data_IF_355265695742
#
_entry.id   IF_355265695742
#
_cell.length_a   1.000
_cell.length_b   1.000
_cell.length_c   1.000
_cell.angle_alpha   90.00
_cell.angle_beta   90.00
_cell.angle_gamma   90.00
#
_symmetry.space_group_name_H-M   'P 1'
#
loop_
_entity.id
_entity.type
_entity.pdbx_description
1 polymer ?
#
# COMPACT_ATOMS: atom_id res chain seq x y z
N UNK A 1 26.99 7.13 -9.96
CA UNK A 1 26.55 5.59 -10.14
C UNK A 1 24.94 6.14 -9.69
N UNK A 2 24.47 5.26 -10.36
CA UNK A 2 22.86 5.75 -10.90
C UNK A 2 21.93 5.47 -10.16
N UNK A 3 21.20 6.42 -9.78
CA UNK A 3 20.10 6.42 -8.49
C UNK A 3 19.06 5.59 -8.99
N UNK A 4 18.30 4.43 -8.46
CA UNK A 4 17.72 3.44 -9.09
C UNK A 4 16.44 3.95 -7.35
N UNK A 5 15.49 5.10 -8.25
CA UNK A 5 14.71 5.15 -7.18
C UNK A 5 13.15 4.40 -8.06
N UNK A 6 12.68 3.53 -7.62
CA UNK A 6 12.06 2.67 -7.66
C UNK A 6 10.29 3.79 -8.50
N UNK A 7 10.88 4.54 -9.28
CA UNK A 7 10.03 5.38 -10.16
C UNK A 7 9.30 3.80 -10.99
N UNK A 8 7.87 3.78 -11.33
CA UNK A 8 8.08 2.46 -12.41
C UNK A 8 7.45 3.41 -13.24
N UNK A 9 8.63 3.62 -13.87
CA UNK A 9 8.60 4.18 -15.55
C UNK A 9 8.72 2.75 -16.45
N UNK A 10 7.56 1.64 -16.12
CA UNK A 10 7.60 0.91 -17.10
C UNK A 10 6.92 1.20 -18.36
N UNK A 11 7.88 1.85 -19.30
CA UNK A 11 8.17 1.80 -20.77
C UNK A 11 7.68 0.85 -21.36
N UNK A 12 7.03 -0.67 -20.99
CA UNK A 12 6.51 -1.75 -21.38
C UNK A 12 7.20 -3.23 -21.19
N UNK A 13 8.48 -2.98 -20.41
CA UNK A 13 9.45 -3.83 -20.97
C UNK A 13 7.84 -5.07 -19.34
N UNK A 14 7.76 -5.96 -20.14
CA UNK A 14 6.86 -6.96 -19.67
C UNK A 14 5.57 -7.52 -19.95
N UNK A 15 5.25 -6.79 -21.32
CA UNK A 15 3.90 -7.59 -22.57
C UNK A 15 4.40 -9.00 -23.23
N UNK A 16 3.57 -9.77 -21.93
CA UNK A 16 3.63 -11.10 -22.28
C UNK A 16 2.42 -10.98 -23.40
N UNK A 17 2.86 -11.31 -24.94
CA UNK A 17 2.13 -11.57 -26.02
C UNK A 17 0.98 -12.41 -25.64
N UNK A 18 0.62 -12.74 -24.86
CA UNK A 18 -0.37 -13.72 -24.69
C UNK A 18 -2.09 -12.58 -24.84
N UNK A 19 -2.60 -13.17 -25.61
CA UNK A 19 -3.98 -13.30 -26.02
C UNK A 19 -4.29 -12.58 -24.65
N UNK A 20 -4.80 -11.82 -24.54
CA UNK A 20 -6.04 -11.02 -23.02
C UNK A 20 -7.06 -11.42 -23.71
N UNK A 21 -7.61 -12.32 -22.71
CA UNK A 21 -9.11 -12.14 -22.90
C UNK A 21 -9.81 -10.36 -22.80
N UNK A 22 -10.82 -10.06 -23.25
CA UNK A 22 -11.03 -8.63 -23.56
C UNK A 22 -11.68 -8.22 -21.88
N UNK A 23 -11.44 -6.80 -21.36
CA UNK A 23 -12.52 -6.48 -20.45
C UNK A 23 -13.70 -6.32 -20.67
N UNK A 24 -14.91 -7.09 -20.73
CA UNK A 24 -16.18 -6.49 -21.00
C UNK A 24 -17.04 -6.45 -19.85
N UNK A 25 -17.95 -6.26 -19.78
CA UNK A 25 -19.13 -5.65 -19.15
C UNK A 25 -18.76 -5.29 -17.86
N UNK A 26 -17.77 -4.79 -17.70
CA UNK A 26 -17.25 -3.82 -15.91
C UNK A 26 -17.21 -2.16 -16.54
N UNK A 27 -17.38 -2.04 -17.22
CA UNK A 27 -16.98 -0.53 -17.68
C UNK A 27 -17.19 0.85 -16.81
N UNK A 28 -18.55 0.24 -16.25
CA UNK A 28 -19.07 1.49 -15.55
C UNK A 28 -18.30 1.01 -14.15
N UNK A 29 -18.00 0.33 -13.21
CA UNK A 29 -16.94 0.00 -12.24
C UNK A 29 -15.52 0.59 -12.51
N UNK A 30 -15.10 0.51 -13.92
CA UNK A 30 -14.08 0.86 -13.97
C UNK A 30 -13.90 2.20 -13.98
N UNK A 31 -14.88 2.81 -14.89
CA UNK A 31 -15.10 4.69 -14.57
C UNK A 31 -14.60 5.16 -13.86
N UNK A 32 -16.13 4.17 -12.66
CA UNK A 32 -16.32 4.88 -11.12
C UNK A 32 -14.74 4.70 -10.32
N UNK A 33 -13.87 3.71 -10.65
CA UNK A 33 -12.64 3.79 -10.23
C UNK A 33 -11.49 4.64 -10.51
N UNK A 34 -11.68 5.11 -12.00
CA UNK A 34 -10.90 6.25 -12.63
C UNK A 34 -11.30 7.74 -11.70
N UNK A 35 -12.21 7.53 -11.90
CA UNK A 35 -13.04 8.97 -11.04
C UNK A 35 -12.77 9.53 -10.27
N UNK A 36 -13.06 8.45 -9.22
CA UNK A 36 -12.81 8.52 -7.20
C UNK A 36 -11.25 8.54 -7.73
N UNK A 37 -10.18 7.81 -8.40
CA UNK A 37 -9.07 8.08 -8.48
C UNK A 37 -8.59 9.65 -8.57
N UNK A 38 -9.38 10.41 -9.53
CA UNK A 38 -8.78 11.34 -10.05
C UNK A 38 -9.85 12.71 -8.96
N UNK A 39 -10.89 11.89 -8.64
CA UNK A 39 -11.11 13.02 -7.56
C UNK A 39 -10.20 13.09 -6.30
N UNK A 40 -9.68 11.74 -5.95
CA UNK A 40 -9.03 11.98 -4.74
C UNK A 40 -7.41 12.91 -5.12
N UNK A 41 -7.02 12.65 -6.19
CA UNK A 41 -5.24 13.03 -6.73
C UNK A 41 -6.05 14.74 -6.86
N UNK A 42 -7.05 14.96 -6.67
CA UNK A 42 -7.92 17.00 -6.73
C UNK A 42 -7.82 17.55 -5.73
N UNK A 43 -9.09 16.30 -4.95
CA UNK A 43 -9.23 16.93 -3.71
C UNK A 43 -8.39 16.40 -2.13
N UNK A 44 -7.18 15.80 -3.14
CA UNK A 44 -6.28 15.46 -1.32
C UNK A 44 -7.12 14.60 -0.79
N UNK A 45 -7.94 14.32 -0.39
CA UNK A 45 -8.88 12.93 0.52
C UNK A 45 -9.15 11.88 0.41
N UNK A 46 -8.05 11.28 1.35
CA UNK A 46 -8.48 9.64 1.13
C UNK A 46 -9.81 9.10 1.25
N UNK A 47 -10.06 8.16 0.20
CA UNK A 47 -11.09 7.31 -0.11
C UNK A 47 -10.73 6.17 -0.35
N UNK A 48 -11.89 5.03 0.64
CA UNK A 48 -12.13 3.70 0.43
C UNK A 48 -12.77 3.45 -0.32
N UNK A 49 -12.37 1.87 -1.57
CA UNK A 49 -13.38 1.88 -2.45
C UNK A 49 -13.36 0.09 -2.33
N UNK A 50 -14.59 -0.59 -1.92
CA UNK A 50 -14.58 -2.13 -1.62
C UNK A 50 -15.38 -2.29 -3.28
N UNK A 51 -14.63 -3.54 -3.37
CA UNK A 51 -14.69 -4.29 -4.38
C UNK A 51 -15.84 -5.15 -4.56
N UNK A 52 -16.94 -5.42 -4.14
CA UNK A 52 -18.05 -6.45 -3.42
C UNK A 52 -18.44 -7.54 -4.86
N UNK A 53 -18.07 -9.04 -5.01
CA UNK A 53 -18.98 -9.50 -5.97
C UNK A 53 -18.42 -11.09 -5.57
N UNK A 54 -19.18 -11.59 -6.27
CA UNK A 54 -19.00 -13.22 -6.49
C UNK A 54 -17.74 -13.58 -6.68
N UNK A 55 -16.86 -14.94 -6.39
CA UNK A 55 -15.64 -15.72 -6.60
C UNK A 55 -15.56 -15.87 -8.11
N UNK A 56 -14.65 -15.50 -8.61
CA UNK A 56 -14.41 -15.66 -9.92
C UNK A 56 -15.07 -14.46 -11.28
N UNK A 57 -16.34 -13.74 -10.34
CA UNK A 57 -16.75 -12.90 -11.15
C UNK A 57 -15.47 -11.11 -12.05
N UNK A 58 -14.31 -11.37 -11.55
CA UNK A 58 -12.90 -10.74 -11.76
C UNK A 58 -12.66 -9.51 -11.39
N UNK A 59 -12.51 -9.64 -10.12
CA UNK A 59 -12.51 -8.57 -9.08
C UNK A 59 -10.96 -8.25 -9.06
N UNK A 60 -10.00 -9.37 -9.31
CA UNK A 60 -8.78 -9.41 -9.53
C UNK A 60 -8.49 -8.69 -10.96
N UNK A 61 -8.99 -9.19 -11.60
CA UNK A 61 -9.00 -8.83 -13.22
C UNK A 61 -9.61 -7.10 -13.25
N UNK A 62 -10.51 -6.73 -12.41
CA UNK A 62 -10.52 -4.79 -12.30
C UNK A 62 -9.60 -4.28 -11.78
N UNK A 63 -8.90 -4.80 -10.87
CA UNK A 63 -7.79 -3.92 -10.18
C UNK A 63 -6.51 -4.21 -10.88
N UNK A 64 -6.63 -5.23 -11.67
CA UNK A 64 -4.81 -5.06 -12.45
C UNK A 64 -5.34 -4.39 -13.81
N UNK A 65 -6.71 -4.56 -14.59
CA UNK A 65 -6.73 -3.25 -15.41
C UNK A 65 -7.35 -1.96 -15.41
N UNK A 66 -7.02 -1.37 -13.87
CA UNK A 66 -6.62 -0.70 -13.05
C UNK A 66 -5.48 0.04 -13.08
N UNK A 67 -4.46 -1.24 -12.51
CA UNK A 67 -3.21 -1.44 -12.17
C UNK A 67 -2.55 -0.69 -13.51
N UNK A 68 -2.69 -1.65 -14.77
CA UNK A 68 -2.30 -0.96 -16.15
C UNK A 68 -2.95 0.73 -16.79
N UNK A 69 -3.85 1.04 -16.26
CA UNK A 69 -4.33 2.69 -16.35
C UNK A 69 -3.66 3.25 -15.76
N UNK A 70 -3.69 2.61 -14.54
CA UNK A 70 -2.19 3.98 -13.58
C UNK A 70 -0.93 4.06 -14.08
N UNK A 71 -0.48 2.54 -14.60
CA UNK A 71 0.80 2.55 -15.46
C UNK A 71 0.77 3.42 -16.79
N UNK A 72 -0.33 3.73 -17.33
CA UNK A 72 -0.44 4.74 -18.35
C UNK A 72 -0.57 6.10 -18.33
N UNK A 73 -0.48 6.24 -17.13
CA UNK A 73 -0.90 8.29 -16.74
C UNK A 73 0.59 8.75 -16.74
N UNK A 74 0.87 9.59 -16.92
CA UNK A 74 2.25 11.00 -16.74
C UNK A 74 3.02 11.15 -15.35
N UNK A 75 1.99 11.13 -14.53
CA UNK A 75 1.67 10.90 -13.11
C UNK A 75 2.38 9.72 -12.30
N UNK A 76 3.04 10.09 -11.51
CA UNK A 76 3.56 9.46 -10.51
C UNK A 76 2.88 9.23 -9.29
N UNK A 77 2.60 7.52 -9.22
CA UNK A 77 1.51 6.84 -8.75
C UNK A 77 2.53 5.75 -7.85
N UNK A 78 2.38 5.73 -6.40
CA UNK A 78 2.72 4.53 -5.39
C UNK A 78 1.51 3.61 -5.64
N UNK A 79 1.30 2.42 -6.33
CA UNK A 79 0.77 1.15 -6.13
C UNK A 79 1.45 0.27 -4.87
N UNK A 80 0.67 0.38 -4.04
CA UNK A 80 1.05 -1.24 -3.27
C UNK A 80 -0.08 -2.44 -3.17
N UNK A 81 0.27 -3.52 -2.80
CA UNK A 81 -0.50 -4.61 -3.11
C UNK A 81 -0.19 -5.80 -1.71
N UNK A 82 -1.28 -5.55 -0.98
CA UNK A 82 -1.08 -6.53 0.20
C UNK A 82 -2.35 -7.79 0.36
N UNK A 83 -1.66 -9.00 0.01
CA UNK A 83 -2.65 -10.17 0.41
C UNK A 83 -2.77 -10.46 1.42
N UNK A 84 -4.53 -11.05 2.43
CA UNK A 84 -4.31 -11.48 3.28
C UNK A 84 -4.14 -13.05 3.23
N UNK A 85 -3.55 -13.55 4.18
CA UNK A 85 -3.41 -14.85 4.43
C UNK A 85 -4.38 -15.43 5.32
N UNK A 86 -4.90 -16.06 4.84
CA UNK A 86 -5.30 -17.59 5.62
C UNK A 86 -4.77 -18.19 6.24
N UNK A 87 -4.69 -17.84 8.27
CA UNK A 87 -3.74 -18.49 9.02
C UNK A 87 -3.06 -18.47 9.09
N UNK A 88 -2.44 -18.16 10.52
CA UNK A 88 -1.40 -17.74 11.29
C UNK A 88 -1.38 -17.35 12.36
N UNK A 89 -1.70 -17.66 13.94
CA UNK A 89 -0.79 -17.02 15.17
C UNK A 89 0.46 -16.41 14.94
N UNK A 90 0.10 -15.39 15.17
CA UNK A 90 1.35 -13.78 14.80
C UNK A 90 1.96 -13.25 13.45
N UNK A 91 0.40 -13.44 12.62
CA UNK A 91 0.65 -12.80 11.35
C UNK A 91 -0.61 -11.41 10.79
N UNK A 92 -0.49 -11.45 12.50
CA UNK A 92 -1.27 -9.91 12.20
C UNK A 92 -0.53 -9.08 11.47
N UNK A 93 -0.97 -8.02 10.40
CA UNK A 93 -0.29 -6.91 9.79
C UNK A 93 0.21 -7.48 8.60
N UNK A 94 0.14 -9.05 8.46
CA UNK A 94 1.00 -9.42 7.21
C UNK A 94 1.00 -8.36 5.50
N UNK A 95 -0.86 -8.01 5.19
CA UNK A 95 -0.93 -7.45 4.37
C UNK A 95 0.38 -5.99 4.18
N UNK A 96 0.46 -5.27 5.27
CA UNK A 96 0.95 -3.71 5.49
C UNK A 96 2.33 -4.22 5.60
N UNK A 97 3.05 -5.52 5.97
CA UNK A 97 4.25 -5.39 6.05
C UNK A 97 4.63 -5.99 4.53
N UNK A 98 3.97 -6.34 3.89
CA UNK A 98 4.18 -6.94 2.45
C UNK A 98 4.69 -5.55 1.45
N UNK A 99 3.42 -4.55 1.86
CA UNK A 99 3.54 -3.24 1.27
C UNK A 99 4.98 -2.58 1.12
N UNK A 100 5.19 -2.36 2.75
CA UNK A 100 6.46 -2.15 2.87
C UNK A 100 7.84 -3.02 2.41
N UNK A 101 7.84 -4.38 2.59
CA UNK A 101 8.95 -5.49 1.33
C UNK A 101 9.15 -5.03 0.55
N UNK A 102 8.07 -4.62 -0.33
CA UNK A 102 8.23 -4.43 -1.72
C UNK A 102 8.15 -3.42 -1.93
N UNK A 103 8.03 -2.34 -0.83
CA UNK A 103 8.45 -0.64 -1.30
C UNK A 103 9.94 -0.92 -1.43
N UNK A 104 10.19 -1.48 -0.16
CA UNK A 104 12.12 -1.78 0.09
C UNK A 104 13.13 -2.21 -0.40
N UNK A 105 12.35 -3.23 -1.08
CA UNK A 105 13.09 -4.05 -1.85
C UNK A 105 13.73 -5.61 -1.27
N UNK A 106 12.56 -6.03 -0.93
CA UNK A 106 13.20 -7.28 0.61
C UNK A 106 12.54 -7.98 0.07
N UNK A 107 13.78 -9.52 -0.45
CA UNK A 107 13.13 -10.59 -0.50
C UNK A 107 13.27 -11.23 0.39
N UNK A 108 12.27 -12.30 -0.01
CA UNK A 108 12.30 -13.87 1.97
C UNK A 108 13.63 -14.32 1.60
N UNK A 109 14.51 -14.12 0.88
CA UNK A 109 15.72 -14.69 0.72
C UNK A 109 16.73 -13.73 1.11
N UNK A 110 16.44 -12.48 1.77
CA UNK A 110 17.48 -11.63 2.20
C UNK A 110 17.83 -11.79 3.43
N UNK A 111 18.99 -11.75 3.95
CA UNK A 111 19.50 -12.00 5.24
C UNK A 111 19.04 -11.05 6.31
N UNK A 112 19.11 -11.21 7.31
CA UNK A 112 18.42 -10.38 8.28
C UNK A 112 18.65 -8.92 8.70
N UNK A 113 20.83 -8.82 7.98
CA UNK A 113 21.28 -7.66 8.09
C UNK A 113 20.79 -6.57 7.00
N UNK A 114 21.32 -7.22 5.94
CA UNK A 114 20.79 -6.97 4.42
C UNK A 114 19.09 -6.33 4.27
N UNK A 115 18.04 -6.86 4.96
CA UNK A 115 16.86 -6.45 5.00
C UNK A 115 16.51 -5.34 6.27
N UNK A 116 17.38 -5.19 7.55
CA UNK A 116 17.36 -3.76 7.78
C UNK A 116 18.15 -2.71 7.14
N UNK A 117 18.89 -2.92 6.71
CA UNK A 117 19.77 -2.28 5.98
C UNK A 117 19.08 -1.18 4.76
N UNK A 118 17.86 -1.99 4.25
CA UNK A 118 17.20 -1.74 2.88
C UNK A 118 15.83 -1.33 3.77
N UNK A 119 15.56 -1.50 4.35
CA UNK A 119 14.36 -0.78 5.45
C UNK A 119 14.70 0.42 5.67
N UNK A 120 16.13 0.61 6.38
CA UNK A 120 16.59 1.79 6.61
C UNK A 120 16.65 2.62 5.51
N UNK A 121 17.35 2.19 4.15
CA UNK A 121 16.98 3.22 3.10
C UNK A 121 15.85 3.81 2.62
N UNK A 122 14.98 2.45 2.97
CA UNK A 122 13.52 3.18 2.45
C UNK A 122 13.12 4.24 3.11
N UNK A 123 13.40 3.82 4.71
CA UNK A 123 12.67 4.85 5.35
C UNK A 123 13.52 6.52 4.91
N UNK A 124 14.67 6.38 5.23
CA UNK A 124 15.48 7.73 4.70
C UNK A 124 15.13 8.60 3.15
N UNK A 125 14.53 7.45 2.19
CA UNK A 125 14.29 7.97 0.89
C UNK A 125 12.94 8.42 1.28
N UNK A 126 11.73 8.70 1.90
CA UNK A 126 10.57 8.72 2.05
C UNK A 126 10.25 9.47 3.10
N UNK A 127 10.93 9.71 4.43
CA UNK A 127 11.35 10.39 5.10
C UNK A 127 12.48 11.18 5.71
N UNK A 128 11.90 12.98 5.48
CA UNK A 128 13.07 13.76 5.38
C UNK A 128 13.67 14.46 6.53
N UNK A 129 12.73 14.15 8.04
CA UNK A 129 13.28 14.61 9.47
C UNK A 129 13.85 13.23 9.70
N UNK A 130 14.76 13.27 10.56
CA UNK A 130 15.53 12.62 11.57
C UNK A 130 14.64 11.79 13.07
N UNK A 131 14.23 12.85 13.11
CA UNK A 131 13.01 12.26 14.52
C UNK A 131 12.32 11.39 14.26
N UNK A 132 11.43 11.38 12.87
CA UNK A 132 10.59 10.32 12.34
C UNK A 132 11.23 9.63 11.65
N UNK A 133 12.30 9.53 11.20
CA UNK A 133 13.06 8.12 10.85
C UNK A 133 13.52 7.24 11.94
N UNK A 134 14.03 7.32 13.15
CA UNK A 134 14.54 7.45 14.39
C UNK A 134 13.37 6.50 14.74
N UNK A 135 11.90 7.53 15.04
CA UNK A 135 10.70 6.72 15.47
C UNK A 135 10.14 6.05 14.77
N UNK A 136 9.78 5.80 13.30
CA UNK A 136 9.60 5.05 13.02
C UNK A 136 10.29 3.38 12.49
N UNK A 137 11.62 3.71 12.36
CA UNK A 137 12.00 2.59 12.03
C UNK A 137 12.42 1.39 12.70
N UNK A 138 12.22 1.44 14.06
CA UNK A 138 12.21 0.25 15.02
C UNK A 138 10.64 -0.41 15.10
N UNK A 139 9.56 0.58 14.99
CA UNK A 139 8.53 -0.15 14.78
C UNK A 139 7.99 -1.14 13.36
N UNK A 140 8.98 -0.24 12.45
CA UNK A 140 8.47 -1.34 11.30
C UNK A 140 9.76 -2.71 11.01
N UNK A 141 10.24 -1.96 11.87
CA UNK A 141 11.17 -3.65 11.86
C UNK A 141 10.75 -4.99 12.96
N UNK A 142 9.73 -4.33 13.77
CA UNK A 142 9.15 -5.70 14.56
C UNK A 142 8.55 -6.50 13.44
N UNK A 143 8.14 -6.22 12.64
CA UNK A 143 7.25 -7.05 12.04
C UNK A 143 8.07 -8.03 11.27
N UNK A 144 9.42 -8.17 10.66
CA UNK A 144 9.87 -8.58 9.73
C UNK A 144 10.46 -10.20 10.45
N UNK A 145 10.25 -10.22 11.65
CA UNK A 145 10.98 -11.30 12.48
C UNK A 145 9.89 -12.73 12.67
N UNK A 146 8.41 -12.85 12.94
CA UNK A 146 7.95 -13.67 13.63
C UNK A 146 8.34 -14.09 14.85
N UNK A 147 8.99 -12.92 15.23
CA UNK A 147 9.61 -12.43 16.79
C UNK A 147 8.58 -12.16 17.24
N UNK A 148 7.59 -12.58 17.75
CA UNK A 148 6.63 -11.72 18.98
C UNK A 148 7.16 -11.44 19.91
N UNK A 149 8.25 -11.25 20.18
CA UNK A 149 8.95 -11.06 21.55
C UNK A 149 8.40 -9.89 22.05
N UNK A 150 8.03 -10.42 23.62
CA UNK A 150 7.20 -10.02 24.85
C UNK A 150 6.73 -8.76 24.97
N UNK A 151 7.25 -7.49 24.18
CA UNK A 151 6.53 -6.20 24.30
C UNK A 151 6.82 -5.56 22.68
N UNK A 152 5.24 -6.15 22.43
CA UNK A 152 4.56 -5.45 21.19
C UNK A 152 4.57 -3.85 21.82
N UNK A 153 4.86 -3.43 20.89
CA UNK A 153 4.32 -1.34 20.63
C UNK A 153 3.22 -1.51 20.93
N UNK A 154 2.59 -0.63 21.70
CA UNK A 154 0.85 -0.62 21.81
C UNK A 154 0.53 -0.55 20.32
N UNK A 155 -0.73 -0.86 20.00
CA UNK A 155 -0.94 -1.03 18.51
C UNK A 155 -1.02 0.02 17.47
N UNK A 156 -1.81 1.42 18.16
CA UNK A 156 -1.49 2.43 18.24
C UNK A 156 -0.62 3.06 17.74
N UNK A 157 0.86 3.05 18.21
CA UNK A 157 2.49 3.63 17.72
C UNK A 157 2.64 2.39 16.63
N UNK A 158 2.21 1.43 16.62
CA UNK A 158 2.53 0.62 15.09
C UNK A 158 1.75 1.05 14.01
N UNK A 159 0.33 2.00 13.99
CA UNK A 159 -0.58 2.12 13.14
C UNK A 159 -0.02 3.59 13.07
N UNK A 160 0.66 4.72 13.62
CA UNK A 160 0.87 5.39 13.87
C UNK A 160 2.13 5.84 12.99
N UNK A 161 3.20 4.78 12.98
CA UNK A 161 4.62 4.87 12.53
C UNK A 161 4.04 3.95 10.70
N UNK A 162 2.96 3.47 10.33
CA UNK A 162 2.71 2.90 8.79
C UNK A 162 2.12 4.02 8.51
N UNK A 163 1.13 4.44 9.39
CA UNK A 163 0.71 6.05 8.81
C UNK A 163 1.42 7.21 8.28
N UNK A 164 2.15 7.42 9.02
CA UNK A 164 3.44 8.47 8.65
C UNK A 164 3.84 7.80 7.81
N UNK A 165 4.88 6.59 7.60
CA UNK A 165 5.15 6.54 6.69
C UNK A 165 4.35 5.96 4.98
N UNK A 166 3.36 6.05 5.40
CA UNK A 166 2.67 5.84 3.88
C UNK A 166 2.03 7.47 3.47
N UNK A 167 1.84 8.52 4.74
CA UNK A 167 1.51 9.77 4.84
C UNK A 167 2.89 10.56 3.65
N UNK A 168 4.10 9.76 4.55
CA UNK A 168 5.26 11.05 4.00
C UNK A 168 4.91 10.16 2.10
N UNK A 169 5.25 9.24 1.94
CA UNK A 169 5.09 8.98 0.70
C UNK A 169 3.81 10.01 -0.14
N UNK A 170 2.72 9.54 0.23
CA UNK A 170 1.52 10.16 -0.61
C UNK A 170 1.99 11.75 -0.64
N UNK A 171 2.53 12.29 0.36
CA UNK A 171 3.41 13.96 -0.22
C UNK A 171 3.73 14.09 -1.14
N UNK A 172 4.57 12.84 -1.91
CA UNK A 172 5.40 12.94 -3.10
C UNK A 172 4.50 12.60 -4.34
N UNK A 173 3.50 11.35 -3.68
CA UNK A 173 2.75 11.16 -5.13
C UNK A 173 1.22 10.48 -4.39
N UNK A 174 0.48 10.41 -5.65
CA UNK A 174 -0.54 9.64 -5.34
C UNK A 174 -0.72 8.23 -4.87
N UNK A 175 -0.92 7.53 -3.83
CA UNK A 175 -0.77 6.64 -3.80
C UNK A 175 -1.77 5.61 -3.34
N UNK A 176 -1.88 4.21 -3.51
CA UNK A 176 -2.93 3.65 -4.22
C UNK A 176 -2.41 2.11 -3.35
N UNK A 177 -3.07 1.77 -2.11
CA UNK A 177 -3.10 0.58 -1.25
C UNK A 177 -4.60 -0.85 -1.64
N UNK A 178 -3.77 -1.66 -2.58
CA UNK A 178 -4.69 -2.42 -2.79
C UNK A 178 -5.09 -3.95 -1.69
N UNK A 179 -6.06 -3.97 -0.95
CA UNK A 179 -5.70 -5.14 0.23
C UNK A 179 -6.68 -6.44 -0.53
N UNK A 180 -6.04 -7.28 -1.42
CA UNK A 180 -6.66 -8.43 -1.88
C UNK A 180 -6.91 -9.91 -1.05
N UNK A 181 -8.51 -9.96 -1.11
CA UNK A 181 -8.59 -11.73 -0.10
C UNK A 181 -8.65 -10.72 1.46
N UNK A 182 -9.68 -9.82 1.77
CA UNK A 182 -10.00 -9.02 2.85
C UNK A 182 -10.92 -9.99 3.68
N UNK A 183 -11.61 -11.04 3.33
CA UNK A 183 -12.52 -11.77 3.96
C UNK A 183 -11.44 -12.90 4.90
N UNK A 184 -10.17 -12.94 4.81
CA UNK A 184 -9.51 -13.81 5.88
C UNK A 184 -8.45 -12.36 6.28
N UNK A 185 -9.26 -11.19 6.69
CA UNK A 185 -8.33 -10.03 7.01
C UNK A 185 -7.83 -10.57 8.65
N UNK A 186 -6.85 -10.75 8.99
CA UNK A 186 -6.91 -10.66 10.60
C UNK A 186 -7.39 -8.90 10.88
N UNK A 187 -7.82 -9.53 12.14
CA UNK A 187 -8.49 -8.34 13.19
C UNK A 187 -7.69 -7.39 13.16
N UNK A 188 -5.76 -7.13 12.96
CA UNK A 188 -5.26 -5.67 13.20
C UNK A 188 -5.30 -5.35 11.84
N UNK A 189 -5.52 -5.39 10.69
CA UNK A 189 -5.48 -5.45 9.17
C UNK A 189 -7.14 -4.26 9.17
N UNK A 190 -7.55 -5.05 9.15
CA UNK A 190 -9.34 -4.07 9.52
C UNK A 190 -9.14 -3.06 10.80
N UNK A 191 -8.77 -3.33 12.04
CA UNK A 191 -8.33 -1.75 13.02
C UNK A 191 -7.71 -1.06 12.26
N UNK A 192 -6.58 -1.64 11.27
CA UNK A 192 -5.47 -0.18 11.06
C UNK A 192 -6.80 0.64 9.76
N UNK A 193 -7.49 -0.70 8.88
CA UNK A 193 -8.24 0.69 7.99
C UNK A 193 -9.33 1.20 8.28
N UNK A 194 -9.65 0.99 9.96
CA UNK A 194 -10.53 1.71 10.45
C UNK A 194 -10.35 2.83 11.10
N UNK A 195 -8.64 2.90 11.67
CA UNK A 195 -7.94 3.49 12.11
C UNK A 195 -7.75 5.18 11.18
N UNK A 196 -7.48 4.17 9.84
CA UNK A 196 -7.09 5.29 8.73
C UNK A 196 -8.25 6.69 8.58
N UNK A 197 -9.39 5.63 8.00
CA UNK A 197 -10.33 6.03 8.15
C UNK A 197 -11.26 7.56 8.96
N UNK A 198 -10.57 7.02 9.88
CA UNK A 198 -11.52 7.85 11.46
C UNK A 198 -10.56 8.75 11.36
N UNK A 199 -9.29 8.70 11.03
CA UNK A 199 -8.09 9.69 11.00
C UNK A 199 -8.76 10.43 9.77
N UNK A 200 -8.83 10.36 8.99
CA UNK A 200 -9.33 11.14 7.97
C UNK A 200 -10.00 11.89 7.25
N UNK A 201 -10.99 11.64 8.61
CA UNK A 201 -12.57 12.23 8.82
C UNK A 201 -12.38 13.05 9.62
N UNK A 202 -11.31 12.92 10.82
CA UNK A 202 -11.18 13.97 11.86
C UNK A 202 -10.03 15.03 11.94
N UNK A 203 -9.53 15.31 10.80
CA UNK A 203 -8.35 16.70 10.20
C UNK A 203 -8.96 17.26 9.35
N UNK A 204 -9.70 18.19 9.35
CA UNK A 204 -10.48 18.93 7.99
C UNK A 204 -8.25 19.37 7.90
N UNK A 205 -8.50 19.25 6.17
CA UNK A 205 -7.09 20.08 5.41
C UNK A 205 -6.16 19.97 4.95
N UNK A 206 -5.60 20.05 6.10
CA UNK A 206 -3.85 20.78 6.54
C UNK A 206 -2.80 20.15 6.98
N UNK A 207 -2.94 18.79 7.45
CA UNK A 207 -2.61 17.66 7.59
C UNK A 207 -2.39 16.66 6.58
N UNK A 208 -3.44 16.02 6.02
CA UNK A 208 -3.28 15.02 4.94
C UNK A 208 -3.04 15.95 3.60
N UNK A 209 -1.78 16.58 3.47
CA UNK A 209 -1.69 16.92 1.77
C UNK A 209 -0.89 15.42 1.08
N UNK A 210 -2.23 15.26 0.61
CA UNK A 210 -2.13 14.47 -0.87
C UNK A 210 -2.69 12.86 -0.70
N UNK A 211 -3.73 12.94 -1.66
CA UNK A 211 -4.25 11.23 -2.44
C UNK A 211 -3.92 10.39 -2.04
N UNK A 212 -4.48 9.56 -0.43
CA UNK A 212 -4.45 8.16 -0.33
C UNK A 212 -5.58 7.36 -0.83
N UNK A 213 -5.65 6.97 -2.05
CA UNK A 213 -6.70 5.90 -2.47
C UNK A 213 -6.51 4.60 -1.80
N UNK A 214 -7.52 4.04 -0.86
CA UNK A 214 -7.23 2.43 -0.54
C UNK A 214 -8.74 1.85 -1.24
N UNK A 215 -8.13 0.81 -1.96
CA UNK A 215 -8.48 -0.40 -2.31
C UNK A 215 -8.59 -1.50 -1.74
N UNK A 216 -10.33 -1.91 -1.18
CA UNK A 216 -10.02 -3.67 -0.92
C UNK A 216 -10.88 -4.53 -1.94
N UNK A 217 -10.38 -5.42 -2.36
CA UNK A 217 -10.94 -6.48 -3.61
C UNK A 217 -10.84 -7.49 -2.85
#
# INVERSE_FOLDING_TARGET
MRSATLRWRSRGEGRSDRLEAPFVGRDGEFRLLKDLFHATADEKRARLVSVVGVAGIGKSRLAWEFEKYIDGLAEEVWWHRGRSLAYGEGVAYWALAEMVRMRARISEEDEPESARAKLREAIELQLDDPEEQAWVEPRLQQHRLGLADRTAPDREDLFSAWRLFFERMAERGALIMVFEDLHWADSGLVAFIEYLLDWSRGHPIDACKRSLVCYII
#
